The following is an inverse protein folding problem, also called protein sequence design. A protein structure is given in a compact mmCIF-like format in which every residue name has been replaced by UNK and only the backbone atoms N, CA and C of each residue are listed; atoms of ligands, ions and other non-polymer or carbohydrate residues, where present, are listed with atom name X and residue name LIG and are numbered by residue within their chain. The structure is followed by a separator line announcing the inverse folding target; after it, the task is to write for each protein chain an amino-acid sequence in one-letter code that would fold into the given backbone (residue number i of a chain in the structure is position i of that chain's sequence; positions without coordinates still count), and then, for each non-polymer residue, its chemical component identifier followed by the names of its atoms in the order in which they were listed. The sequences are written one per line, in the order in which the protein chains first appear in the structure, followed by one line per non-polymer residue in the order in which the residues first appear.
data_IF_678718506316
#
_entry.id   IF_678718506316
#
_cell.length_a   1.000
_cell.length_b   1.000
_cell.length_c   1.000
_cell.angle_alpha   90.00
_cell.angle_beta   90.00
_cell.angle_gamma   90.00
#
_symmetry.space_group_name_H-M   'P 1'
#
loop_
_entity.id
_entity.type
_entity.pdbx_description
1 polymer ?
#
# COMPACT_ATOMS: atom_id res chain seq x y z
N UNK A 1 -13.93 5.64 -20.42
CA UNK A 1 -12.93 3.75 -20.38
C UNK A 1 -13.82 2.98 -19.83
N UNK A 2 -14.66 2.23 -20.99
CA UNK A 2 -15.08 1.05 -20.25
C UNK A 2 -15.24 0.17 -20.63
N UNK A 3 -14.18 -0.35 -22.00
CA UNK A 3 -14.02 -1.56 -22.79
C UNK A 3 -12.82 -2.45 -21.64
N UNK A 4 -12.64 -1.88 -20.51
CA UNK A 4 -11.47 -2.48 -19.69
C UNK A 4 -11.98 -3.26 -18.56
N UNK A 5 -12.71 -2.12 -17.76
CA UNK A 5 -13.60 -2.08 -16.36
C UNK A 5 -13.67 -3.14 -15.60
N UNK A 6 -14.36 -4.41 -16.61
CA UNK A 6 -14.66 -5.56 -15.45
C UNK A 6 -13.40 -6.91 -15.25
N UNK A 7 -12.52 -6.62 -16.24
CA UNK A 7 -11.01 -7.38 -15.62
C UNK A 7 -10.14 -6.61 -15.41
N UNK A 8 -10.04 -5.45 -14.89
CA UNK A 8 -9.55 -4.05 -14.35
C UNK A 8 -9.61 -5.09 -12.86
N UNK A 9 -11.09 -4.15 -12.89
CA UNK A 9 -11.78 -4.53 -11.39
C UNK A 9 -11.48 -5.60 -10.65
N UNK A 10 -11.55 -6.90 -11.63
CA UNK A 10 -11.41 -8.02 -11.34
C UNK A 10 -9.99 -8.45 -10.79
N UNK A 11 -8.60 -8.00 -11.68
CA UNK A 11 -7.91 -7.54 -11.05
C UNK A 11 -7.43 -6.99 -9.57
N UNK A 12 -7.92 -5.89 -9.60
CA UNK A 12 -7.69 -4.77 -8.42
C UNK A 12 -8.47 -5.56 -7.36
N UNK A 13 -9.55 -6.56 -7.67
CA UNK A 13 -9.59 -7.55 -5.97
C UNK A 13 -9.15 -8.47 -5.80
N UNK A 14 -8.56 -8.99 -6.64
CA UNK A 14 -7.34 -10.11 -6.76
C UNK A 14 -6.31 -9.88 -5.59
N UNK A 15 -5.65 -8.42 -6.43
CA UNK A 15 -4.57 -7.45 -5.87
C UNK A 15 -4.99 -7.10 -3.98
N UNK A 16 -6.25 -6.77 -3.65
CA UNK A 16 -6.35 -6.23 -2.68
C UNK A 16 -6.47 -7.98 -1.71
N UNK A 17 -7.12 -8.45 -2.25
CA UNK A 17 -7.15 -9.79 -1.29
C UNK A 17 -5.52 -10.49 -0.73
N UNK A 18 -4.81 -10.23 -2.28
CA UNK A 18 -3.04 -10.92 -2.07
C UNK A 18 -2.68 -10.39 -1.26
N UNK A 19 -2.53 -8.42 -1.03
CA UNK A 19 -2.44 -7.69 0.05
C UNK A 19 -2.93 -7.80 1.10
N UNK A 20 -3.90 -8.01 1.62
CA UNK A 20 -4.58 -8.72 2.93
C UNK A 20 -3.77 -9.20 3.35
N UNK A 21 -3.76 -10.65 2.22
CA UNK A 21 -2.72 -11.93 3.04
C UNK A 21 -1.20 -11.57 3.15
N UNK A 22 -0.40 -10.86 2.53
CA UNK A 22 0.67 -10.55 3.01
C UNK A 22 0.86 -9.44 3.53
N UNK A 23 0.25 -8.74 3.72
CA UNK A 23 0.18 -7.77 5.37
C UNK A 23 -0.08 -8.76 6.67
N UNK A 24 -0.87 -9.48 6.34
CA UNK A 24 -0.84 -10.54 7.98
C UNK A 24 0.52 -11.44 8.04
N UNK A 25 1.29 -11.86 7.24
CA UNK A 25 2.69 -12.87 7.11
C UNK A 25 3.35 -11.17 7.26
N UNK A 26 3.36 -10.18 7.13
CA UNK A 26 4.54 -8.69 7.42
C UNK A 26 4.21 -8.59 8.42
N UNK A 27 3.18 -8.67 8.97
CA UNK A 27 2.63 -8.09 10.68
C UNK A 27 3.14 -9.12 11.46
N UNK A 28 3.03 -10.50 10.97
CA UNK A 28 3.35 -11.74 12.25
C UNK A 28 4.98 -11.75 11.96
N UNK A 29 5.65 -11.30 11.33
CA UNK A 29 7.49 -11.42 11.03
C UNK A 29 7.33 -9.95 11.71
N UNK A 30 6.64 -9.26 11.50
CA UNK A 30 7.48 -7.50 11.89
C UNK A 30 7.08 -7.28 13.40
N UNK A 31 6.10 -8.11 14.10
CA UNK A 31 5.65 -8.03 15.69
C UNK A 31 7.31 -8.24 16.14
N UNK A 32 8.01 -8.92 15.91
CA UNK A 32 9.17 -9.18 17.08
C UNK A 32 10.09 -7.81 16.95
N UNK A 33 10.15 -7.30 16.15
CA UNK A 33 11.41 -6.32 15.65
C UNK A 33 10.94 -5.17 15.58
N UNK A 34 10.84 -4.13 16.50
CA UNK A 34 10.40 -2.74 16.58
C UNK A 34 10.21 -1.96 15.85
N UNK A 35 11.57 -1.87 14.67
CA UNK A 35 11.73 -1.37 13.70
C UNK A 35 10.57 -1.36 12.24
N UNK A 36 10.42 -2.64 12.44
CA UNK A 36 9.43 -3.13 11.05
C UNK A 36 8.12 -2.86 11.02
N UNK A 37 7.79 -1.46 12.18
CA UNK A 37 6.30 -1.17 12.67
C UNK A 37 6.07 0.02 11.32
N UNK A 38 6.56 0.77 11.42
CA UNK A 38 7.11 1.61 9.80
C UNK A 38 6.91 0.56 8.45
N UNK A 39 7.12 -0.41 8.97
CA UNK A 39 7.07 -1.12 7.20
C UNK A 39 5.62 -1.34 6.93
N UNK A 40 4.93 -1.70 8.32
CA UNK A 40 3.77 -2.59 8.62
C UNK A 40 2.68 -1.06 8.19
N UNK A 41 3.15 -0.07 8.43
CA UNK A 41 2.27 1.17 8.75
C UNK A 41 2.47 1.93 7.05
N UNK A 42 3.28 1.91 6.53
CA UNK A 42 3.55 2.14 5.02
C UNK A 42 2.80 0.93 4.66
N UNK A 43 2.92 -0.26 4.30
CA UNK A 43 2.08 -1.01 3.59
C UNK A 43 0.59 -0.91 3.91
N UNK A 44 0.01 -0.72 5.40
CA UNK A 44 -1.07 -0.38 5.49
C UNK A 44 -1.67 0.98 4.44
N UNK A 45 -1.05 2.29 5.10
CA UNK A 45 -1.35 3.06 3.81
C UNK A 45 -1.24 2.38 2.33
N UNK A 46 -0.85 1.39 1.58
CA UNK A 46 -0.69 1.10 0.47
C UNK A 46 -2.17 0.37 0.54
N UNK A 47 -2.46 -0.43 1.34
CA UNK A 47 -3.62 -1.21 1.34
C UNK A 47 -5.20 -0.33 1.38
N UNK A 48 -4.84 0.92 1.81
CA UNK A 48 -5.62 1.95 1.94
C UNK A 48 -6.24 2.68 0.58
N UNK A 49 -5.56 2.83 -0.32
CA UNK A 49 -4.69 3.46 -1.50
C UNK A 49 -5.50 2.39 -2.42
N UNK A 50 -5.29 0.76 -2.15
CA UNK A 50 -6.04 0.15 -3.41
C UNK A 50 -7.55 0.17 -2.98
N UNK A 51 -7.82 0.34 -1.57
CA UNK A 51 -9.34 0.26 -0.87
C UNK A 51 -10.23 1.06 -2.03
N UNK A 52 -8.99 2.52 -2.14
CA UNK A 52 -9.92 3.81 -2.54
C UNK A 52 -9.97 3.97 -4.37
N UNK A 53 -8.71 3.08 -4.88
CA UNK A 53 -8.72 2.68 -6.10
C UNK A 53 -10.07 2.06 -6.76
N UNK A 54 -10.38 0.88 -5.85
CA UNK A 54 -11.58 0.35 -5.84
C UNK A 54 -12.93 1.16 -5.95
N UNK A 55 -12.83 1.42 -4.67
CA UNK A 55 -14.06 2.78 -4.37
C UNK A 55 -14.29 3.75 -5.36
N UNK A 56 -13.26 4.45 -6.26
CA UNK A 56 -13.11 5.43 -7.35
C UNK A 56 -14.30 4.74 -8.33
N UNK A 57 -13.58 2.92 -9.11
CA UNK A 57 -14.39 2.83 -10.11
C UNK A 57 -16.03 2.50 -9.34
N UNK A 58 -16.23 2.52 -8.50
CA UNK A 58 -17.91 1.98 -8.17
C UNK A 58 -18.56 3.34 -8.27
N UNK A 59 -17.86 4.31 -7.41
CA UNK A 59 -18.48 5.99 -6.93
C UNK A 59 -17.92 6.87 -7.94
N UNK A 60 -16.98 6.83 -8.77
CA UNK A 60 -16.53 7.77 -9.46
C UNK A 60 -16.20 9.23 -9.21
N UNK A 61 -16.30 8.94 -7.99
CA UNK A 61 -15.53 10.54 -7.20
C UNK A 61 -14.45 10.96 -7.26
N UNK A 62 -14.56 12.41 -7.53
CA UNK A 62 -12.49 12.74 -7.79
C UNK A 62 -12.41 12.85 -6.26
N UNK A 63 -13.02 12.43 -5.41
CA UNK A 63 -12.29 12.63 -3.89
C UNK A 63 -11.32 11.12 -3.51
N UNK A 64 -11.72 10.30 -4.15
CA UNK A 64 -11.15 8.83 -3.91
C UNK A 64 -10.49 8.74 -5.01
N UNK A 65 -10.05 9.36 -5.85
CA UNK A 65 -8.85 9.73 -6.12
C UNK A 65 -8.26 10.40 -5.87
N UNK A 66 -8.02 11.32 -5.13
CA UNK A 66 -7.30 12.46 -4.16
C UNK A 66 -6.58 11.70 -3.13
N UNK A 67 -7.74 10.71 -2.70
CA UNK A 67 -7.20 10.07 -1.47
C UNK A 67 -6.91 8.67 -2.02
N UNK A 68 -6.77 8.25 -2.61
CA UNK A 68 -5.91 7.42 -3.51
C UNK A 68 -4.75 7.83 -3.63
N UNK A 69 -4.75 8.69 -3.96
CA UNK A 69 -2.95 9.19 -4.09
C UNK A 69 -2.29 10.08 -2.91
N UNK A 70 -2.77 10.42 -2.09
CA UNK A 70 -2.63 10.84 -0.81
C UNK A 70 -1.80 9.77 0.13
N UNK A 71 -2.23 8.42 -0.12
CA UNK A 71 -2.10 7.18 0.22
C UNK A 71 -1.34 6.23 -0.28
N UNK A 72 -0.93 6.79 -1.42
CA UNK A 72 -0.25 6.46 -2.08
C UNK A 72 1.18 7.16 -1.66
N UNK A 73 1.04 8.18 -1.84
CA UNK A 73 2.29 9.35 -1.56
C UNK A 73 2.88 9.08 -0.16
N UNK A 74 2.30 8.95 0.56
CA UNK A 74 2.31 8.74 1.98
C UNK A 74 3.02 7.23 2.33
N UNK A 75 2.35 6.46 1.48
CA UNK A 75 2.79 4.85 1.83
C UNK A 75 4.61 4.84 0.96
N UNK A 76 4.89 5.47 -0.14
CA UNK A 76 5.72 5.58 -0.76
C UNK A 76 7.17 6.82 0.07
N UNK A 77 6.93 7.45 0.57
CA UNK A 77 7.68 8.25 1.52
C UNK A 77 8.24 7.14 2.54
N UNK A 78 7.12 6.67 3.48
CA UNK A 78 7.40 5.78 4.46
C UNK A 78 8.68 4.60 4.20
N UNK A 79 8.55 4.16 2.71
CA UNK A 79 9.23 3.00 1.92
C UNK A 79 10.69 3.18 1.74
N UNK A 80 10.87 4.93 1.02
CA UNK A 80 11.93 5.51 0.58
C UNK A 80 12.59 5.85 1.87
N UNK A 81 12.12 6.47 3.28
CA UNK A 81 12.72 6.63 4.57
C UNK A 81 13.26 5.08 4.95
N UNK A 82 12.26 4.00 5.25
CA UNK A 82 12.68 2.71 5.28
C UNK A 82 14.12 2.48 4.67
N UNK A 83 13.86 2.45 3.43
CA UNK A 83 14.89 1.96 2.23
C UNK A 83 16.55 2.89 2.65
N UNK A 84 16.09 4.54 2.60
CA UNK A 84 17.18 5.41 3.11
C UNK A 84 17.33 4.70 4.62
N UNK A 85 16.98 4.68 5.50
CA UNK A 85 17.84 3.82 6.64
C UNK A 85 17.85 2.79 6.78
N UNK A 86 17.56 1.50 6.18
CA UNK A 86 18.70 0.42 6.09
C UNK A 86 19.92 0.63 5.22
N UNK A 87 19.39 1.47 4.47
CA UNK A 87 20.75 1.52 3.81
C UNK A 87 22.40 2.34 4.11
N UNK A 88 21.53 3.12 4.99
CA UNK A 88 22.78 3.67 6.06
C UNK A 88 23.04 2.78 7.13
N UNK A 89 22.35 1.85 7.61
CA UNK A 89 23.24 1.28 8.50
C UNK A 89 23.59 0.08 7.97
N UNK A 90 23.55 -0.29 7.04
CA UNK A 90 23.96 -1.64 6.01
C UNK A 90 25.33 -0.69 5.34
N UNK A 91 25.94 0.81 5.05
CA UNK A 91 27.03 0.91 4.77
C UNK A 91 27.72 1.54 5.96
N UNK A 92 27.47 1.76 7.15
CA UNK A 92 28.01 1.67 7.77
C UNK A 92 29.25 3.52 8.65
N UNK A 93 28.23 3.96 8.68
CA UNK A 93 28.92 5.05 9.24
C UNK A 93 29.27 4.74 11.10
#
# INVERSE_FOLDING_TARGET
MVLFGEYFTIGEIIALITMIFAFIIIYRICWKRKAFRKIVLAYLFFLFSTVFAILREYFLWDVFRTLEHVSLLVSSSIFLYIAYAAHKNLVGD
#
